data_IF_349893289179
#
_entry.id   IF_349893289179
#
_cell.length_a   1.000
_cell.length_b   1.000
_cell.length_c   1.000
_cell.angle_alpha   90.00
_cell.angle_beta   90.00
_cell.angle_gamma   90.00
#
_symmetry.space_group_name_H-M   'P 1'
#
loop_
_entity.id
_entity.type
_entity.pdbx_description
1 polymer ?
#
# COMPACT_ATOMS: atom_id res chain seq x y z
N UNK A 1 -25.76 13.29 18.96
CA UNK A 1 -25.27 13.10 17.31
C UNK A 1 -24.27 12.33 17.01
N UNK A 2 -24.77 10.78 16.81
CA UNK A 2 -23.85 9.61 16.76
C UNK A 2 -22.95 10.27 15.22
N UNK A 3 -21.45 10.52 15.90
CA UNK A 3 -20.51 10.23 14.14
C UNK A 3 -20.27 9.36 13.96
N UNK A 4 -20.71 9.20 12.59
CA UNK A 4 -20.53 7.91 12.00
C UNK A 4 -19.43 7.26 11.84
N UNK A 5 -19.00 6.56 12.24
CA UNK A 5 -17.58 5.39 12.33
C UNK A 5 -16.86 5.80 11.31
N UNK A 6 -16.07 6.51 11.59
CA UNK A 6 -14.70 6.63 10.42
C UNK A 6 -13.85 5.30 10.43
N UNK A 7 -13.84 4.10 9.63
CA UNK A 7 -13.09 3.18 9.64
C UNK A 7 -11.70 3.36 9.75
N UNK A 8 -11.67 3.76 7.97
CA UNK A 8 -10.13 3.96 7.77
C UNK A 8 -9.83 4.75 7.81
N UNK A 9 -10.32 6.07 8.49
CA UNK A 9 -9.19 7.11 9.28
C UNK A 9 -8.75 7.20 10.57
N UNK A 10 -9.19 5.77 11.13
CA UNK A 10 -8.72 5.58 12.78
C UNK A 10 -8.05 4.26 12.29
N UNK A 11 -7.72 3.47 11.45
CA UNK A 11 -6.83 2.35 10.68
C UNK A 11 -5.19 2.86 11.57
N UNK A 12 -4.25 2.10 12.57
CA UNK A 12 -2.91 2.33 12.69
C UNK A 12 -2.19 2.52 11.25
N UNK A 13 -1.41 3.32 11.65
CA UNK A 13 0.17 3.22 10.53
C UNK A 13 0.76 1.67 10.80
N UNK A 14 1.27 1.22 10.10
CA UNK A 14 2.13 -0.12 10.04
C UNK A 14 3.48 0.49 10.92
N UNK A 15 4.60 0.04 11.51
CA UNK A 15 5.66 0.09 11.67
C UNK A 15 6.44 1.02 11.04
N UNK A 16 7.45 1.76 10.79
CA UNK A 16 8.54 2.11 10.00
C UNK A 16 8.15 2.79 8.69
N UNK A 17 6.06 2.84 8.29
CA UNK A 17 5.94 2.61 7.02
C UNK A 17 6.16 4.39 5.99
N UNK A 18 5.87 4.89 7.33
CA UNK A 18 6.52 6.49 7.00
C UNK A 18 7.48 7.00 6.40
N UNK A 19 8.29 6.77 7.57
CA UNK A 19 9.72 7.01 7.04
C UNK A 19 10.31 6.34 5.87
N UNK A 20 10.01 4.28 5.68
CA UNK A 20 10.39 4.23 3.95
C UNK A 20 10.08 4.33 2.98
N UNK A 21 8.76 4.62 3.42
CA UNK A 21 8.19 5.93 1.77
C UNK A 21 8.48 7.01 1.46
N UNK A 22 8.96 7.73 2.80
CA UNK A 22 9.89 9.26 2.54
C UNK A 22 11.13 8.92 2.02
N UNK A 23 11.89 8.12 2.06
CA UNK A 23 12.98 7.80 2.26
C UNK A 23 12.83 7.31 0.39
N UNK A 24 12.21 6.48 0.29
CA UNK A 24 12.27 5.35 -1.62
C UNK A 24 11.28 6.71 -2.45
N UNK A 25 10.47 8.26 -2.04
CA UNK A 25 9.95 9.48 -2.82
C UNK A 25 11.43 9.90 -3.14
N UNK A 26 12.54 9.81 -2.81
CA UNK A 26 13.84 10.35 -3.19
C UNK A 26 14.14 9.82 -4.21
N UNK A 27 14.42 8.69 -4.19
CA UNK A 27 14.57 7.41 -5.92
C UNK A 27 13.82 6.95 -6.89
N UNK A 28 12.76 6.61 -6.37
CA UNK A 28 11.06 6.57 -6.86
C UNK A 28 10.09 7.14 -6.90
N UNK A 29 9.32 7.09 -8.00
CA UNK A 29 8.00 7.67 -7.90
C UNK A 29 6.94 6.90 -7.50
N UNK A 30 6.75 7.18 -6.37
CA UNK A 30 5.72 6.84 -5.70
C UNK A 30 4.26 6.67 -5.99
N UNK A 31 3.53 5.64 -6.35
CA UNK A 31 2.18 5.56 -6.10
C UNK A 31 1.51 4.84 -4.97
N UNK A 32 0.52 5.39 -4.32
CA UNK A 32 -0.33 4.37 -3.10
C UNK A 32 -1.57 4.61 -3.78
N UNK A 33 -1.79 2.75 -4.07
CA UNK A 33 -2.75 2.06 -5.12
C UNK A 33 -3.81 1.53 -3.73
N UNK A 34 -4.81 2.12 -4.00
CA UNK A 34 -6.14 1.27 -3.10
C UNK A 34 -7.68 0.82 -3.27
N UNK A 35 -7.78 -0.13 -3.15
CA UNK A 35 -9.43 -0.15 -3.34
C UNK A 35 -10.20 0.35 -2.09
N UNK A 36 -10.82 1.11 -3.58
CA UNK A 36 -11.91 2.28 -2.89
C UNK A 36 -13.12 2.27 -3.02
N UNK A 37 -13.50 1.41 -4.19
CA UNK A 37 -14.78 1.97 -4.63
C UNK A 37 -16.03 0.14 -4.49
N UNK A 38 -15.38 -0.08 -3.54
CA UNK A 38 -16.30 -1.47 -2.95
C UNK A 38 -17.34 -0.82 -2.18
N UNK A 39 -16.86 0.11 -0.85
CA UNK A 39 -17.66 0.55 -0.10
C UNK A 39 -17.71 2.21 0.00
N UNK A 40 -18.97 2.74 -0.21
CA UNK A 40 -18.53 4.22 -0.79
C UNK A 40 -18.39 5.37 -0.23
N UNK A 41 -18.25 4.52 1.89
CA UNK A 41 -17.23 6.12 2.28
C UNK A 41 -15.59 6.00 2.48
N UNK A 42 -15.59 4.62 1.66
CA UNK A 42 -13.78 3.98 1.85
C UNK A 42 -12.70 5.32 1.39
N UNK A 43 -13.83 5.36 -0.08
CA UNK A 43 -12.69 6.60 -1.21
C UNK A 43 -12.32 7.91 -0.12
N UNK A 44 -13.10 8.86 0.28
CA UNK A 44 -12.98 9.74 1.40
C UNK A 44 -12.34 9.66 2.44
N UNK A 45 -12.45 8.46 3.12
CA UNK A 45 -11.97 8.28 4.27
C UNK A 45 -10.51 7.75 4.05
N UNK A 46 -10.32 7.07 3.67
CA UNK A 46 -8.71 6.73 3.00
C UNK A 46 -7.86 7.99 2.06
N UNK A 47 -8.30 9.06 1.53
CA UNK A 47 -7.61 9.77 1.29
C UNK A 47 -7.72 10.60 1.85
N UNK A 48 -8.30 10.88 3.38
CA UNK A 48 -8.04 11.71 4.44
C UNK A 48 -6.86 11.41 5.21
N UNK A 49 -6.87 10.12 5.36
CA UNK A 49 -6.21 9.70 6.37
C UNK A 49 -4.79 9.31 5.61
N UNK A 50 -4.80 9.09 4.24
CA UNK A 50 -3.15 9.34 3.51
C UNK A 50 -2.37 10.84 3.53
N UNK A 51 -3.86 11.76 3.76
CA UNK A 51 -3.32 13.44 3.32
C UNK A 51 -2.89 13.56 5.15
N UNK A 52 -3.17 12.95 6.10
CA UNK A 52 -2.84 12.89 7.79
C UNK A 52 -1.77 12.28 8.23
N UNK A 53 -1.03 11.68 7.51
CA UNK A 53 0.00 10.76 7.41
C UNK A 53 0.60 10.68 6.69
N UNK A 54 0.73 10.76 5.32
CA UNK A 54 1.61 11.08 4.21
C UNK A 54 1.61 12.38 3.69
N UNK A 55 2.01 13.34 4.24
CA UNK A 55 1.49 14.47 3.77
C UNK A 55 2.81 15.31 2.40
N UNK A 56 3.62 14.28 2.45
CA UNK A 56 4.46 14.41 0.64
C UNK A 56 3.99 14.26 0.03
N UNK A 57 3.33 12.62 -0.04
CA UNK A 57 2.02 11.92 -1.16
C UNK A 57 1.05 13.24 -1.22
N UNK A 58 1.32 13.70 -2.38
CA UNK A 58 0.52 14.54 -3.14
C UNK A 58 -0.80 13.82 -3.97
N UNK A 59 -1.70 14.49 -4.03
CA UNK A 59 -3.27 13.80 -4.50
C UNK A 59 -3.00 13.17 -5.95
N UNK A 60 -2.16 13.35 -6.91
CA UNK A 60 -1.71 12.64 -8.08
C UNK A 60 -1.11 11.83 -7.85
N UNK A 61 -0.36 11.60 -7.02
CA UNK A 61 -0.31 9.96 -6.78
C UNK A 61 -1.15 8.85 -5.62
N UNK A 62 -2.68 9.05 -5.56
CA UNK A 62 -3.01 8.66 -5.26
C UNK A 62 -4.24 7.49 -6.19
N UNK A 63 -4.29 6.63 -6.56
CA UNK A 63 -4.90 5.77 -7.34
C UNK A 63 -6.28 4.91 -6.24
N UNK A 64 -7.38 5.55 -6.17
CA UNK A 64 -8.45 4.79 -6.09
C UNK A 64 -9.05 4.11 -6.60
N UNK A 65 -9.21 2.71 -7.00
CA UNK A 65 -9.69 1.73 -8.37
C UNK A 65 -9.96 0.67 -7.26
N UNK A 66 -10.65 -0.28 -7.96
CA UNK A 66 -11.64 -1.32 -7.64
C UNK A 66 -10.57 -2.73 -8.00
N UNK A 67 -9.82 -2.70 -9.42
CA UNK A 67 -9.24 -3.82 -9.39
C UNK A 67 -7.78 -3.27 -9.96
N UNK A 68 -6.47 -3.58 -9.45
CA UNK A 68 -5.24 -3.58 -9.50
C UNK A 68 -4.53 -3.87 -11.15
N UNK A 69 -5.09 -4.04 -11.67
CA UNK A 69 -4.68 -5.49 -13.12
C UNK A 69 -4.99 -4.49 -14.01
N UNK A 70 -4.49 -3.42 -14.00
CA UNK A 70 -4.37 -1.46 -14.94
C UNK A 70 -3.38 -1.09 -14.70
N UNK A 71 -2.66 -1.13 -13.34
CA UNK A 71 -1.28 -0.49 -12.54
C UNK A 71 -0.21 -1.01 -13.29
N UNK A 72 0.65 -0.37 -13.97
CA UNK A 72 1.66 -0.20 -14.66
C UNK A 72 2.53 0.55 -14.44
N UNK A 73 3.63 -0.49 -13.40
CA UNK A 73 4.79 0.16 -12.73
C UNK A 73 5.83 -1.23 -12.84
N UNK A 74 7.00 -0.51 -12.32
CA UNK A 74 7.70 -1.31 -12.15
C UNK A 74 7.94 -2.27 -11.17
N UNK A 75 7.06 -1.81 -9.77
CA UNK A 75 7.51 -2.40 -8.54
C UNK A 75 6.04 -2.36 -7.56
N UNK A 76 5.28 -3.13 -7.29
CA UNK A 76 4.16 -3.36 -6.36
C UNK A 76 4.56 -4.39 -5.15
N UNK A 77 4.12 -3.25 -3.92
CA UNK A 77 4.47 -3.70 -2.79
C UNK A 77 2.96 -3.47 -2.03
N UNK A 78 2.50 -5.45 -1.99
CA UNK A 78 1.17 -5.46 -1.83
C UNK A 78 1.09 -6.68 -0.81
N UNK A 79 -0.47 -7.01 0.15
CA UNK A 79 -0.33 -8.16 0.94
C UNK A 79 -1.18 -9.30 0.49
N UNK A 80 -2.13 -8.91 -0.62
CA UNK A 80 -2.87 -9.59 -1.41
C UNK A 80 -2.11 -10.38 -2.48
N UNK A 81 -2.08 -11.90 -3.01
CA UNK A 81 -1.80 -12.60 -3.65
C UNK A 81 -2.48 -12.08 -5.02
N UNK A 82 -3.95 -12.07 -5.18
CA UNK A 82 -4.59 -11.43 -6.31
C UNK A 82 -4.11 -10.77 -7.14
N UNK A 83 -3.72 -9.42 -6.31
CA UNK A 83 -2.85 -7.98 -7.11
C UNK A 83 -1.07 -8.43 -7.43
N UNK A 84 -0.65 -9.30 -6.85
CA UNK A 84 0.51 -9.63 -7.32
C UNK A 84 0.68 -10.89 -8.02
N UNK A 85 -0.46 -11.16 -8.64
CA UNK A 85 -0.24 -12.81 -9.61
C UNK A 85 -0.20 -12.34 -10.93
N UNK A 86 -1.31 -10.97 -10.68
CA UNK A 86 -1.54 -10.86 -12.25
C UNK A 86 -0.65 -9.41 -12.72
N UNK A 87 0.16 -8.80 -11.52
CA UNK A 87 1.24 -7.80 -12.09
C UNK A 87 2.67 -8.51 -12.50
N UNK A 88 2.83 -7.47 -13.80
CA UNK A 88 3.73 -7.71 -14.84
C UNK A 88 5.38 -7.60 -13.68
N UNK A 89 5.39 -6.81 -13.21
CA UNK A 89 7.11 -6.40 -12.39
C UNK A 89 7.33 -6.90 -11.61
N UNK A 90 7.92 -6.34 -10.56
CA UNK A 90 8.79 -6.71 -9.81
C UNK A 90 7.81 -6.94 -8.07
N UNK A 91 7.56 -8.03 -7.66
CA UNK A 91 6.26 -7.88 -6.95
C UNK A 91 7.13 -8.15 -4.96
N UNK A 92 6.38 -7.65 -4.52
CA UNK A 92 6.91 -8.17 -2.95
C UNK A 92 5.73 -8.16 -1.79
N UNK A 93 5.69 -9.40 -1.43
CA UNK A 93 4.45 -9.97 -0.83
C UNK A 93 4.58 -9.14 0.48
N UNK A 94 3.67 -8.21 1.01
CA UNK A 94 3.88 -7.47 2.84
C UNK A 94 3.26 -8.85 3.32
N UNK A 95 4.20 -9.28 4.34
CA UNK A 95 3.62 -10.69 5.37
C UNK A 95 2.17 -9.57 6.18
N UNK A 96 1.63 -10.12 6.03
CA UNK A 96 -0.40 -9.88 7.07
C UNK A 96 -1.07 -11.45 7.56
N UNK A 97 -1.57 -11.04 8.65
CA UNK A 97 -2.19 -12.58 9.28
C UNK A 97 -2.72 -13.64 8.23
N UNK A 98 -3.12 -13.33 7.37
CA UNK A 98 -3.91 -14.44 6.43
C UNK A 98 -2.60 -14.78 5.47
N UNK A 99 -1.67 -13.91 5.25
CA UNK A 99 -0.67 -14.56 3.90
C UNK A 99 0.49 -15.25 4.49
N UNK A 100 0.31 -14.74 6.33
CA UNK A 100 1.79 -15.30 6.80
C UNK A 100 2.35 -16.71 6.27
N UNK A 101 1.08 -17.65 6.02
CA UNK A 101 0.81 -19.28 6.46
C UNK A 101 1.29 -19.65 5.16
N UNK A 102 1.12 -19.08 3.94
CA UNK A 102 1.17 -19.13 2.46
C UNK A 102 2.33 -19.52 2.06
N UNK A 103 2.85 -20.12 0.96
CA UNK A 103 4.23 -20.05 0.56
C UNK A 103 3.91 -18.80 -0.82
N UNK A 104 4.86 -17.82 -1.04
CA UNK A 104 5.38 -16.59 -1.65
C UNK A 104 4.80 -16.86 -3.17
N UNK A 105 5.79 -18.08 -3.57
CA UNK A 105 5.55 -18.62 -4.54
C UNK A 105 6.40 -17.56 -5.14
N UNK A 106 6.36 -16.94 -6.69
CA UNK A 106 7.09 -16.12 -7.47
C UNK A 106 7.35 -14.65 -6.67
N UNK A 107 6.73 -14.67 -5.72
CA UNK A 107 7.14 -13.31 -4.64
C UNK A 107 8.36 -12.90 -3.99
N UNK A 108 8.85 -12.00 -3.66
CA UNK A 108 9.95 -11.63 -2.87
C UNK A 108 9.00 -11.64 -1.44
N UNK A 109 8.78 -12.00 -0.39
CA UNK A 109 8.30 -11.98 0.95
C UNK A 109 8.90 -10.82 1.87
N UNK A 110 8.51 -10.17 2.21
CA UNK A 110 8.91 -8.79 3.04
C UNK A 110 8.12 -9.02 4.41
N UNK A 111 8.71 -8.80 5.13
CA UNK A 111 7.84 -9.12 6.74
C UNK A 111 7.72 -7.66 7.52
N UNK A 112 8.54 -7.00 6.93
CA UNK A 112 7.93 -5.23 7.46
C UNK A 112 9.11 -4.39 6.93
N UNK A 113 8.93 -2.78 6.94
CA UNK A 113 9.12 -1.49 5.84
C UNK A 113 10.65 -1.66 5.80
N UNK A 114 11.31 -2.23 6.94
CA UNK A 114 13.47 -2.31 7.22
C UNK A 114 13.53 -3.30 5.80
N UNK A 115 13.11 -4.39 6.04
CA UNK A 115 13.42 -5.01 4.88
C UNK A 115 13.19 -4.66 3.34
N UNK A 116 12.10 -3.50 3.26
CA UNK A 116 11.48 -2.80 1.72
C UNK A 116 12.84 -1.66 1.44
N UNK A 117 13.67 -1.49 2.96
CA UNK A 117 14.18 -0.36 3.05
C UNK A 117 15.87 -0.93 2.62
N UNK A 118 16.02 -1.77 2.97
CA UNK A 118 16.99 -2.37 2.90
C UNK A 118 17.39 -3.12 1.42
N UNK A 119 16.36 -3.90 1.20
CA UNK A 119 16.19 -4.14 -0.82
C UNK A 119 16.29 -2.86 -1.67
N UNK A 120 15.30 -1.54 -1.62
CA UNK A 120 15.54 -1.11 -2.01
C UNK A 120 16.54 0.10 -2.14
N UNK A 121 17.02 0.60 -1.26
CA UNK A 121 17.80 1.60 -0.55
C UNK A 121 19.19 1.28 -0.23
N UNK A 122 19.33 0.01 -0.11
CA UNK A 122 20.49 -0.79 0.57
C UNK A 122 21.51 -1.42 -0.21
#
# INVERSE_FOLDING_TARGET
>A
MCTPKVFFETVPLIPGGQEVVAELSKQYKIFIVSAATEFPLSLTEKHNWLNKHFPFISWQQMVFCGSKEIIKTDIMIDDHFKNLDVFDGKTFLFTQPHNEKSSPGKHERVNNWNEIKKILLG
#
